data_IF_859945235967
#
_entry.id   IF_859945235967
#
_cell.length_a   1.000
_cell.length_b   1.000
_cell.length_c   1.000
_cell.angle_alpha   90.00
_cell.angle_beta   90.00
_cell.angle_gamma   90.00
#
_symmetry.space_group_name_H-M   'P 1'
#
loop_
_entity.id
_entity.type
_entity.pdbx_description
1 polymer ?
#
# COMPACT_ATOMS: atom_id res chain seq x y z
N UNK A 1 -25.66 -26.82 -0.72
CA UNK A 1 -24.38 -26.27 -1.25
C UNK A 1 -23.80 -27.02 -2.33
N UNK A 2 -24.21 -25.31 -2.82
CA UNK A 2 -23.19 -25.24 -4.43
C UNK A 2 -22.10 -24.67 -4.50
N UNK A 3 -20.92 -25.46 -4.79
CA UNK A 3 -19.66 -25.55 -5.07
C UNK A 3 -19.22 -24.30 -6.41
N UNK A 4 -19.66 -23.16 -6.27
CA UNK A 4 -19.14 -22.00 -7.52
C UNK A 4 -17.68 -22.47 -7.96
N UNK A 5 -17.65 -22.86 -8.98
CA UNK A 5 -16.36 -22.52 -9.53
C UNK A 5 -15.77 -21.36 -9.27
N UNK A 6 -14.61 -20.65 -8.61
CA UNK A 6 -14.08 -19.51 -8.42
C UNK A 6 -12.95 -19.69 -9.38
N UNK A 7 -12.78 -18.63 -10.33
CA UNK A 7 -11.81 -18.70 -11.29
C UNK A 7 -10.45 -18.42 -11.16
N UNK A 8 -9.21 -18.74 -11.02
CA UNK A 8 -8.22 -18.68 -10.59
C UNK A 8 -7.76 -17.19 -11.73
N UNK A 9 -7.32 -16.32 -11.36
CA UNK A 9 -6.90 -14.99 -12.42
C UNK A 9 -5.61 -15.70 -13.29
N UNK A 10 -5.28 -16.08 -14.17
CA UNK A 10 -4.30 -15.96 -15.15
C UNK A 10 -4.34 -15.25 -15.75
N UNK A 11 -2.57 -14.21 -15.83
CA UNK A 11 -2.50 -12.29 -16.58
C UNK A 11 -3.17 -11.01 -15.84
N UNK A 12 -1.93 -9.97 -15.17
CA UNK A 12 -2.60 -9.51 -14.93
C UNK A 12 -3.51 -8.39 -15.81
N UNK A 13 -4.81 -8.33 -15.78
CA UNK A 13 -5.27 -7.69 -16.12
C UNK A 13 -4.72 -5.70 -15.67
N UNK A 14 -5.25 -5.17 -17.06
CA UNK A 14 -4.63 -3.64 -16.82
C UNK A 14 -5.54 -2.64 -15.43
N UNK A 15 -4.41 -1.84 -15.28
CA UNK A 15 -5.43 -1.48 -13.78
C UNK A 15 -6.29 -0.32 -14.40
N UNK A 16 -7.72 -0.49 -13.49
CA UNK A 16 -8.31 0.46 -13.28
C UNK A 16 -8.15 1.57 -12.30
N UNK A 17 -7.43 3.03 -12.80
CA UNK A 17 -7.16 4.06 -12.33
C UNK A 17 -8.47 5.15 -11.47
N UNK A 18 -9.48 4.43 -11.25
CA UNK A 18 -10.42 5.38 -10.79
C UNK A 18 -9.92 5.97 -9.59
N UNK A 19 -10.66 7.48 -9.07
CA UNK A 19 -10.18 8.28 -8.50
C UNK A 19 -9.63 7.73 -7.13
N UNK A 20 -10.14 7.07 -6.04
CA UNK A 20 -9.60 6.59 -5.19
C UNK A 20 -8.60 5.66 -5.08
N UNK A 21 -8.68 4.96 -6.47
CA UNK A 21 -7.14 4.28 -6.73
C UNK A 21 -6.03 5.32 -7.20
N UNK A 22 -6.44 6.06 -7.88
CA UNK A 22 -5.56 7.15 -8.09
C UNK A 22 -4.85 7.99 -7.00
N UNK A 23 -5.47 8.37 -6.04
CA UNK A 23 -5.54 9.06 -4.80
C UNK A 23 -4.35 8.28 -4.22
N UNK A 24 -4.64 7.01 -3.69
CA UNK A 24 -3.72 5.63 -3.21
C UNK A 24 -2.56 5.54 -3.64
N UNK A 25 -2.68 5.56 -4.87
CA UNK A 25 -1.56 5.59 -5.74
C UNK A 25 -0.17 6.69 -5.63
N UNK A 26 -0.86 8.24 -5.61
CA UNK A 26 -0.09 9.25 -5.50
C UNK A 26 0.38 9.31 -3.88
N UNK A 27 -0.32 8.91 -3.12
CA UNK A 27 0.18 8.42 -1.35
C UNK A 27 0.96 7.64 -1.10
N UNK A 28 0.90 6.34 -1.80
CA UNK A 28 1.92 5.47 -2.00
C UNK A 28 3.41 5.47 -2.26
N UNK A 29 3.38 6.54 -3.51
CA UNK A 29 4.66 6.94 -3.98
C UNK A 29 5.05 8.22 -3.16
N UNK A 30 3.97 8.71 -2.82
CA UNK A 30 4.81 9.97 -1.93
C UNK A 30 5.31 9.80 -0.69
N UNK A 31 4.83 8.69 0.13
CA UNK A 31 5.16 7.83 1.75
C UNK A 31 5.93 6.99 0.82
N UNK A 32 6.42 6.44 -0.18
CA UNK A 32 7.91 5.77 -0.88
C UNK A 32 9.14 7.09 -0.87
N UNK A 33 8.89 7.48 -1.52
CA UNK A 33 9.90 8.68 -1.88
C UNK A 33 10.18 9.36 -1.08
N UNK A 34 9.51 9.67 0.67
CA UNK A 34 9.92 10.27 1.61
C UNK A 34 10.85 9.77 2.12
N UNK A 35 10.42 8.47 2.67
CA UNK A 35 10.91 7.18 3.14
C UNK A 35 12.20 6.50 2.65
N UNK A 36 12.48 7.15 1.35
CA UNK A 36 13.81 6.86 0.83
C UNK A 36 14.53 8.04 0.77
N UNK A 37 13.89 8.92 0.57
CA UNK A 37 14.89 10.42 0.99
C UNK A 37 15.32 10.19 2.53
N UNK A 38 14.65 10.25 3.55
CA UNK A 38 14.71 10.00 4.73
C UNK A 38 15.97 8.92 4.96
N UNK A 39 15.84 7.65 4.17
CA UNK A 39 17.00 6.83 4.19
C UNK A 39 18.20 7.64 4.02
N UNK A 40 18.06 7.90 2.18
CA UNK A 40 19.36 8.75 2.32
C UNK A 40 20.26 9.59 2.92
N UNK A 41 19.15 10.50 3.38
CA UNK A 41 19.37 11.64 4.44
C UNK A 41 20.58 11.15 5.22
N UNK A 42 19.91 10.50 5.92
CA UNK A 42 20.31 9.82 7.64
C UNK A 42 21.76 9.06 6.86
N UNK A 43 22.31 8.15 5.89
CA UNK A 43 23.11 7.92 5.47
C UNK A 43 24.43 8.63 4.90
N UNK A 44 24.00 9.98 4.34
CA UNK A 44 24.45 10.88 3.62
C UNK A 44 24.95 11.16 5.24
N UNK A 45 24.39 11.75 6.46
CA UNK A 45 24.57 12.59 7.18
C UNK A 45 25.75 11.62 8.15
N UNK A 46 25.17 10.50 8.34
CA UNK A 46 25.97 9.35 8.68
C UNK A 46 27.26 9.28 8.33
N UNK A 47 27.58 8.86 6.64
CA UNK A 47 29.37 9.47 6.26
C UNK A 47 29.74 10.88 6.20
N UNK A 48 29.44 11.59 6.70
CA UNK A 48 29.91 13.39 7.05
C UNK A 48 30.16 13.26 8.56
N UNK A 49 29.06 12.85 9.08
CA UNK A 49 29.97 12.77 10.73
C UNK A 49 31.03 12.03 11.39
N UNK A 50 31.33 10.95 10.02
CA UNK A 50 32.85 10.05 10.33
C UNK A 50 33.82 11.35 10.29
N UNK A 51 33.39 12.08 9.23
CA UNK A 51 34.87 13.07 8.88
C UNK A 51 35.27 13.74 10.11
N UNK A 52 34.46 13.92 11.17
CA UNK A 52 34.15 14.85 12.79
C UNK A 52 34.70 13.37 14.12
N UNK A 53 34.87 12.32 13.71
CA UNK A 53 35.17 11.26 14.35
C UNK A 53 36.22 11.79 15.38
N UNK A 54 35.96 11.41 16.71
CA UNK A 54 36.83 11.66 17.37
C UNK A 54 37.13 13.21 17.97
N UNK A 55 36.26 14.03 18.02
CA UNK A 55 36.21 15.63 18.64
C UNK A 55 35.10 15.89 19.43
N UNK A 56 35.72 15.89 20.51
CA UNK A 56 35.03 16.18 22.01
C UNK A 56 34.02 17.03 21.54
N UNK A 57 34.01 17.85 20.52
CA UNK A 57 32.95 19.25 20.39
C UNK A 57 31.26 18.41 19.80
N UNK A 58 30.39 19.45 20.32
CA UNK A 58 29.31 19.41 20.25
C UNK A 58 28.74 19.37 18.72
N UNK A 59 27.63 18.71 18.45
CA UNK A 59 27.05 19.00 17.32
C UNK A 59 26.59 20.82 16.92
N UNK A 60 26.15 21.53 18.15
CA UNK A 60 26.07 22.81 17.67
C UNK A 60 27.10 23.70 17.55
N UNK A 61 27.81 23.44 17.98
CA UNK A 61 29.19 23.85 17.69
C UNK A 61 30.02 23.70 16.75
N UNK A 62 29.50 22.35 15.97
CA UNK A 62 30.69 22.10 14.53
C UNK A 62 29.73 22.94 13.49
N UNK A 63 28.31 22.84 13.74
CA UNK A 63 27.16 22.91 12.48
C UNK A 63 26.18 23.99 13.10
N UNK A 64 26.35 25.03 13.38
CA UNK A 64 25.63 26.48 14.61
C UNK A 64 24.41 26.79 13.38
N UNK A 65 24.82 26.62 12.36
CA UNK A 65 23.78 27.32 11.15
C UNK A 65 22.71 25.72 10.38
N UNK A 66 22.41 24.50 11.41
CA UNK A 66 21.65 23.38 10.79
C UNK A 66 20.42 24.11 11.67
N UNK A 67 19.38 24.19 11.14
CA UNK A 67 18.03 24.50 11.86
C UNK A 67 18.02 23.11 13.24
N UNK A 68 17.34 23.40 13.98
CA UNK A 68 16.88 22.70 15.46
C UNK A 68 18.39 21.89 15.84
N UNK A 69 19.42 22.33 15.63
CA UNK A 69 20.93 21.74 15.85
C UNK A 69 20.78 22.07 17.74
N UNK A 70 20.46 23.30 17.84
CA UNK A 70 20.41 23.37 19.54
C UNK A 70 20.41 22.35 20.43
N UNK A 71 19.09 21.72 19.90
CA UNK A 71 18.40 20.66 20.33
C UNK A 71 18.56 18.89 20.92
N UNK A 72 20.19 19.40 19.88
CA UNK A 72 20.85 17.83 20.14
C UNK A 72 22.06 18.35 20.69
N UNK A 73 22.12 17.55 22.17
CA UNK A 73 23.29 17.59 23.00
C UNK A 73 24.00 16.55 22.58
N UNK A 74 25.01 15.72 21.88
CA UNK A 74 25.50 14.99 20.91
C UNK A 74 26.84 15.58 20.15
N UNK A 75 27.98 14.44 20.45
CA UNK A 75 28.94 14.78 19.71
C UNK A 75 28.37 14.36 18.00
N UNK A 76 29.53 14.31 17.29
CA UNK A 76 29.66 13.59 16.01
C UNK A 76 29.86 12.58 15.83
N UNK A 77 30.09 11.66 16.93
CA UNK A 77 30.30 9.98 17.13
C UNK A 77 29.21 9.98 17.34
N UNK A 78 28.67 10.02 18.62
CA UNK A 78 27.26 9.68 19.07
C UNK A 78 26.00 9.81 17.82
N UNK A 79 25.95 11.11 17.36
CA UNK A 79 25.11 10.96 15.86
C UNK A 79 25.16 10.20 14.75
N UNK A 80 26.63 9.84 14.41
CA UNK A 80 26.81 9.10 13.68
C UNK A 80 26.26 7.80 14.30
N UNK A 81 26.83 7.26 14.71
CA UNK A 81 25.94 5.81 15.56
C UNK A 81 24.82 5.50 15.61
N UNK A 82 24.00 6.85 16.27
CA UNK A 82 22.37 6.50 16.00
C UNK A 82 21.80 6.77 14.61
N UNK A 83 22.77 7.25 13.47
CA UNK A 83 22.21 7.51 12.13
C UNK A 83 22.50 6.11 11.61
N UNK A 84 23.97 5.56 12.16
CA UNK A 84 23.98 3.80 11.35
C UNK A 84 22.85 3.04 11.78
N UNK A 85 22.37 3.40 13.05
CA UNK A 85 20.86 1.95 13.54
C UNK A 85 19.32 2.95 12.76
N UNK A 86 19.87 4.32 12.07
CA UNK A 86 18.42 5.06 11.47
C UNK A 86 17.78 4.02 10.37
N UNK A 87 18.34 3.29 9.58
CA UNK A 87 17.81 2.30 8.45
C UNK A 87 17.09 1.05 9.45
N UNK A 88 17.30 0.68 10.56
CA UNK A 88 16.30 -0.32 11.65
C UNK A 88 14.82 0.67 11.71
N UNK A 89 15.24 1.68 12.59
CA UNK A 89 14.36 2.64 12.45
C UNK A 89 13.58 3.04 11.58
N UNK A 90 14.04 3.21 10.63
CA UNK A 90 12.75 3.69 9.63
C UNK A 90 12.15 2.13 8.76
N UNK A 91 12.81 1.30 8.83
CA UNK A 91 12.48 0.58 8.68
C UNK A 91 10.83 -0.17 8.97
N UNK A 92 11.09 -0.30 10.49
CA UNK A 92 9.98 -0.45 11.55
C UNK A 92 9.12 0.23 11.31
N UNK A 93 9.07 1.97 11.32
CA UNK A 93 8.06 2.86 10.93
C UNK A 93 7.23 2.37 10.07
N UNK A 94 7.97 2.05 8.70
CA UNK A 94 8.16 2.29 6.90
C UNK A 94 6.73 0.77 6.89
N UNK A 95 7.14 -0.10 7.65
CA UNK A 95 6.28 -0.98 7.62
C UNK A 95 4.47 -0.37 8.25
N UNK A 96 4.99 -0.29 9.15
CA UNK A 96 3.60 0.16 9.77
C UNK A 96 2.38 1.23 9.09
N UNK A 97 3.28 2.18 8.19
CA UNK A 97 2.97 3.70 7.69
C UNK A 97 2.55 2.59 6.18
N UNK A 98 3.21 2.07 5.79
CA UNK A 98 2.99 1.15 4.41
C UNK A 98 1.47 0.01 4.52
N UNK A 99 1.56 -0.69 5.58
CA UNK A 99 0.72 -0.85 6.01
C UNK A 99 -1.02 -0.28 6.32
N UNK A 100 -0.62 0.98 6.86
CA UNK A 100 -1.87 1.99 6.92
C UNK A 100 -2.33 2.01 5.70
N UNK A 101 -1.61 2.38 4.66
CA UNK A 101 -2.24 3.15 3.62
C UNK A 101 -2.41 2.11 3.03
N UNK A 102 -2.31 0.49 2.76
CA UNK A 102 -3.03 -0.14 2.32
C UNK A 102 -4.44 -0.86 2.92
N UNK A 103 -4.35 -0.85 4.03
CA UNK A 103 -5.46 -1.05 4.89
C UNK A 103 -6.36 -0.16 4.73
N UNK A 104 -6.39 1.43 3.91
CA UNK A 104 -6.95 2.27 3.80
C UNK A 104 -7.83 1.89 2.69
N UNK A 105 -6.81 1.61 1.50
CA UNK A 105 -7.43 1.14 0.08
C UNK A 105 -8.13 -0.18 0.49
N UNK A 106 -7.52 -0.52 0.94
CA UNK A 106 -9.24 -2.18 1.07
C UNK A 106 -10.28 -1.53 1.95
N UNK A 107 -9.98 -1.15 2.85
CA UNK A 107 -12.15 0.20 2.69
C UNK A 107 -12.26 0.47 1.82
N UNK A 108 -11.39 1.37 1.17
CA UNK A 108 -12.47 2.06 -0.15
C UNK A 108 -12.64 0.68 -1.37
N UNK A 109 -11.95 -0.34 -1.19
CA UNK A 109 -12.30 -1.70 -1.89
C UNK A 109 -13.98 -1.93 -1.44
N UNK A 110 -13.57 -2.49 -0.03
CA UNK A 110 -15.22 -2.95 0.36
C UNK A 110 -15.97 -2.12 0.29
N UNK A 111 -16.23 -0.69 0.89
CA UNK A 111 -16.87 0.39 0.40
C UNK A 111 -17.61 0.14 -1.20
N UNK A 112 -16.78 0.60 -2.23
CA UNK A 112 -17.39 0.22 -3.53
C UNK A 112 -18.16 -1.24 -3.68
N UNK A 113 -17.61 -2.27 -3.29
CA UNK A 113 -17.93 -3.45 -3.19
C UNK A 113 -19.55 -3.38 -2.59
N UNK A 114 -19.59 -2.94 -1.45
CA UNK A 114 -21.21 -2.45 -0.76
C UNK A 114 -22.04 -1.76 -1.30
N UNK A 115 -21.48 -0.39 -2.01
CA UNK A 115 -22.08 0.01 -3.47
C UNK A 115 -22.78 -0.44 -4.24
N UNK A 116 -22.02 -0.98 -4.93
CA UNK A 116 -22.54 -2.27 -5.91
C UNK A 116 -23.38 -3.24 -5.28
N UNK A 117 -23.73 -3.47 -4.14
CA UNK A 117 -25.09 -4.57 -3.59
C UNK A 117 -24.36 -5.50 -3.06
N UNK A 118 -22.29 -6.34 -3.61
CA UNK A 118 -21.83 -7.38 -3.44
C UNK A 118 -21.67 -7.88 -2.08
N UNK A 119 -21.61 -6.73 -1.09
CA UNK A 119 -21.56 -7.00 0.42
C UNK A 119 -22.56 -5.72 0.98
N UNK A 120 -22.92 -6.42 2.26
CA UNK A 120 -23.24 -5.24 3.34
C UNK A 120 -22.75 -4.08 3.11
N UNK A 121 -23.16 -2.82 3.34
CA UNK A 121 -22.47 -1.35 4.21
C UNK A 121 -22.31 -2.05 5.43
N UNK A 122 -22.59 -3.02 6.58
CA UNK A 122 -22.31 -2.79 7.73
C UNK A 122 -21.16 -4.17 7.37
N UNK A 123 -20.88 -5.13 7.07
CA UNK A 123 -19.86 -5.82 6.68
C UNK A 123 -18.56 -4.98 6.19
N UNK A 124 -18.92 -4.53 5.04
CA UNK A 124 -17.76 -3.71 4.74
C UNK A 124 -17.15 -2.59 5.89
N UNK A 125 -18.09 -2.06 6.57
CA UNK A 125 -17.12 -1.10 7.93
C UNK A 125 -16.26 -1.87 9.01
N UNK A 126 -16.93 -3.19 9.24
CA UNK A 126 -16.89 -3.86 10.48
C UNK A 126 -16.38 -4.59 10.15
N UNK A 127 -15.69 -5.31 9.00
CA UNK A 127 -14.56 -6.41 9.13
C UNK A 127 -13.27 -6.04 9.36
N UNK A 128 -12.42 -6.40 10.04
CA UNK A 128 -11.45 -6.41 10.57
C UNK A 128 -9.88 -6.57 10.21
N UNK A 129 -9.47 -5.60 10.00
CA UNK A 129 -8.16 -5.61 8.87
C UNK A 129 -7.43 -6.94 8.31
N UNK A 130 -7.06 -7.89 9.14
CA UNK A 130 -7.28 -9.16 9.02
C UNK A 130 -8.01 -10.09 7.69
N UNK A 131 -9.40 -9.74 7.80
CA UNK A 131 -10.46 -10.26 6.78
C UNK A 131 -10.89 -9.80 6.08
N UNK A 132 -10.19 -8.28 5.66
CA UNK A 132 -10.81 -7.48 4.97
C UNK A 132 -10.53 -8.30 3.30
N UNK A 133 -9.35 -8.61 3.19
CA UNK A 133 -8.71 -9.58 1.73
C UNK A 133 -9.80 -10.78 1.31
N UNK A 134 -10.36 -11.55 2.53
CA UNK A 134 -11.50 -12.42 2.37
C UNK A 134 -12.76 -12.06 2.09
N UNK A 135 -13.28 -10.73 2.82
CA UNK A 135 -14.55 -10.59 2.49
C UNK A 135 -14.30 -9.76 1.15
N UNK A 136 -13.20 -8.88 0.50
CA UNK A 136 -13.72 -8.79 -0.73
C UNK A 136 -13.45 -9.72 -1.81
N UNK A 137 -12.41 -11.23 -2.24
CA UNK A 137 -12.19 -11.66 -2.36
C UNK A 137 -13.96 -12.93 -2.70
N UNK A 138 -14.38 -12.77 -1.48
CA UNK A 138 -15.88 -13.05 -1.50
C UNK A 138 -17.00 -12.34 -1.99
N UNK A 139 -16.70 -11.13 -2.04
CA UNK A 139 -18.00 -10.16 -2.63
C UNK A 139 -17.74 -10.55 -4.06
N UNK A 140 -16.39 -10.29 -4.46
CA UNK A 140 -15.97 -10.09 -6.30
C UNK A 140 -16.25 -11.64 -7.05
N UNK A 141 -15.98 -12.87 -5.86
CA UNK A 141 -16.23 -14.24 -6.72
C UNK A 141 -15.02 -14.51 -7.16
N UNK A 142 -13.63 -13.97 -6.87
CA UNK A 142 -12.56 -14.23 -7.50
C UNK A 142 -11.50 -14.22 -6.45
N UNK A 143 -10.40 -14.68 -6.58
CA UNK A 143 -9.48 -14.90 -5.48
C UNK A 143 -7.77 -14.26 -6.11
N UNK A 144 -7.23 -13.53 -5.12
CA UNK A 144 -6.00 -13.07 -5.18
C UNK A 144 -4.93 -14.63 -4.93
N UNK A 145 -3.52 -14.31 -5.56
CA UNK A 145 -2.43 -14.98 -5.29
C UNK A 145 -2.25 -14.85 -3.94
N UNK A 146 -1.69 -16.29 -3.60
CA UNK A 146 -1.67 -17.00 -2.15
C UNK A 146 -0.14 -15.72 -1.69
N UNK A 147 0.97 -16.00 -2.71
CA UNK A 147 2.35 -15.77 -2.41
C UNK A 147 2.43 -14.43 -1.73
N UNK A 148 1.95 -13.25 -2.52
CA UNK A 148 1.61 -12.17 -1.68
C UNK A 148 0.96 -11.84 -0.35
N UNK A 149 0.08 -13.09 -0.30
CA UNK A 149 -1.15 -12.45 1.21
C UNK A 149 -0.22 -13.15 2.49
N UNK A 150 0.44 -14.71 2.03
CA UNK A 150 1.28 -15.17 2.94
C UNK A 150 2.45 -14.32 3.11
N UNK A 151 2.85 -13.53 2.85
CA UNK A 151 3.95 -12.68 2.91
C UNK A 151 3.56 -11.45 3.50
N UNK A 152 2.33 -10.68 3.73
CA UNK A 152 1.45 -10.25 4.13
C UNK A 152 1.27 -10.35 5.58
N UNK A 153 1.16 -11.46 5.82
CA UNK A 153 0.61 -12.15 6.97
C UNK A 153 1.41 -12.01 7.55
N UNK A 154 3.11 -12.25 7.61
CA UNK A 154 3.91 -12.05 8.47
C UNK A 154 4.51 -10.89 8.30
N UNK A 155 4.18 -9.73 6.92
CA UNK A 155 4.50 -8.65 7.86
C UNK A 155 3.38 -7.52 8.67
N UNK A 156 2.47 -7.98 8.69
CA UNK A 156 1.20 -7.68 10.25
C UNK A 156 2.02 -8.16 11.20
N UNK A 157 2.50 -9.60 11.49
CA UNK A 157 2.99 -9.82 12.49
C UNK A 157 4.24 -8.92 12.83
N UNK A 158 4.94 -9.00 12.56
CA UNK A 158 6.18 -8.23 12.49
C UNK A 158 5.76 -6.47 13.18
N UNK A 159 4.83 -5.62 11.95
CA UNK A 159 4.30 -4.62 12.62
C UNK A 159 3.69 -4.57 13.88
N UNK A 160 2.82 -5.73 14.08
CA UNK A 160 2.56 -5.97 15.66
C UNK A 160 3.20 -5.66 16.47
N UNK A 161 4.15 -7.03 16.24
CA UNK A 161 5.38 -7.14 17.29
C UNK A 161 6.27 -5.93 17.70
N UNK A 162 6.21 -4.87 16.80
CA UNK A 162 7.01 -3.63 16.83
C UNK A 162 6.31 -2.49 17.74
N UNK A 163 4.98 -2.47 17.30
CA UNK A 163 3.95 -1.54 18.21
C UNK A 163 3.66 -1.81 19.42
N UNK A 164 3.73 -3.40 19.60
CA UNK A 164 2.96 -3.55 21.06
C UNK A 164 3.91 -4.33 21.90
N UNK A 165 5.33 -5.18 21.55
CA UNK A 165 5.62 -6.28 22.57
C UNK A 165 7.14 -5.43 21.86
N UNK A 166 7.69 -4.13 22.07
CA UNK A 166 8.98 -3.22 21.55
C UNK A 166 10.32 -3.77 20.65
N UNK A 167 9.18 -4.80 19.74
CA UNK A 167 10.06 -4.99 18.55
C UNK A 167 10.33 -6.67 18.82
N UNK A 168 9.69 -7.17 20.02
CA UNK A 168 10.11 -8.87 20.27
C UNK A 168 9.53 -9.82 19.49
N UNK A 169 9.99 -10.74 18.78
CA UNK A 169 9.78 -11.77 18.11
C UNK A 169 8.85 -13.20 19.27
N UNK A 170 7.67 -12.76 19.04
CA UNK A 170 6.88 -13.75 20.03
C UNK A 170 6.58 -15.10 19.06
N UNK A 171 5.48 -15.93 19.60
CA UNK A 171 5.67 -17.67 19.15
C UNK A 171 4.58 -17.14 17.63
N UNK A 172 3.38 -16.05 17.79
CA UNK A 172 2.78 -16.57 16.83
C UNK A 172 3.50 -15.59 15.61
N UNK A 173 4.50 -14.98 15.16
CA UNK A 173 4.88 -14.67 14.35
C UNK A 173 6.21 -15.80 13.77
N UNK A 174 6.46 -16.15 14.81
CA UNK A 174 7.57 -17.91 14.44
C UNK A 174 6.74 -18.48 13.64
N UNK A 175 5.21 -18.99 14.24
CA UNK A 175 4.52 -19.65 13.67
C UNK A 175 4.20 -19.43 11.81
N UNK A 176 3.56 -17.92 11.94
CA UNK A 176 3.25 -17.47 10.84
C UNK A 176 4.48 -17.49 9.69
N UNK A 177 5.65 -17.07 9.99
CA UNK A 177 6.80 -17.61 9.48
C UNK A 177 6.91 -18.91 8.79
N UNK A 178 6.68 -19.83 9.82
CA UNK A 178 7.09 -21.70 9.32
C UNK A 178 5.63 -21.80 8.39
N UNK A 179 4.67 -20.90 8.27
CA UNK A 179 3.92 -21.35 7.06
C UNK A 179 3.60 -20.44 5.91
N UNK A 180 4.88 -20.00 5.62
CA UNK A 180 5.34 -19.64 4.16
C UNK A 180 5.90 -21.19 3.83
N UNK A 181 4.95 -20.79 2.58
CA UNK A 181 5.13 -21.50 1.39
C UNK A 181 7.03 -21.58 0.84
N UNK A 182 8.05 -22.33 -0.02
CA UNK A 182 9.42 -22.17 -0.13
C UNK A 182 9.10 -20.85 -1.47
N UNK A 183 8.31 -21.35 -2.14
CA UNK A 183 8.09 -19.85 -3.38
C UNK A 183 7.91 -18.40 -2.44
N UNK A 184 7.23 -18.05 -1.04
CA UNK A 184 7.18 -17.31 -0.66
C UNK A 184 8.45 -16.54 0.39
N UNK A 185 8.82 -17.89 0.80
CA UNK A 185 10.30 -17.70 1.36
C UNK A 185 10.82 -16.96 0.26
N UNK A 186 11.66 -18.16 -1.10
CA UNK A 186 12.72 -17.57 -2.13
C UNK A 186 12.10 -15.68 -2.33
N UNK A 187 10.81 -15.60 -2.42
CA UNK A 187 10.35 -14.60 -2.90
C UNK A 187 10.98 -13.01 -1.89
N UNK A 188 10.60 -13.57 -0.20
CA UNK A 188 10.92 -12.61 0.64
C UNK A 188 12.13 -12.31 1.00
N UNK A 189 13.59 -13.31 0.48
CA UNK A 189 14.64 -13.52 -0.01
C UNK A 189 15.21 -12.67 -0.55
N UNK A 190 14.77 -12.91 -2.06
CA UNK A 190 15.03 -11.70 -2.67
C UNK A 190 14.89 -10.67 -2.82
N UNK A 191 13.26 -10.46 -2.53
CA UNK A 191 12.80 -8.89 -2.08
C UNK A 191 13.65 -7.75 -1.08
N UNK A 192 14.03 -8.57 0.26
CA UNK A 192 14.67 -8.06 1.57
C UNK A 192 15.96 -8.35 1.87
N UNK A 193 16.46 -9.09 1.39
CA UNK A 193 17.98 -10.05 0.92
C UNK A 193 18.26 -10.76 2.66
N UNK A 194 17.06 -10.89 3.28
CA UNK A 194 17.10 -11.54 4.61
C UNK A 194 16.16 -12.91 4.37
N UNK A 195 16.69 -13.79 5.47
CA UNK A 195 16.41 -14.86 5.48
C UNK A 195 14.99 -14.74 6.38
N UNK A 196 13.50 -14.78 6.37
CA UNK A 196 11.96 -14.61 7.77
C UNK A 196 12.73 -15.76 8.58
N UNK A 197 12.97 -17.41 8.12
CA UNK A 197 13.10 -18.55 8.64
C UNK A 197 14.20 -18.50 9.78
N UNK A 198 14.42 -17.41 9.83
CA UNK A 198 16.02 -17.64 11.30
C UNK A 198 15.32 -16.60 12.30
N UNK A 199 13.88 -16.47 12.43
CA UNK A 199 13.60 -15.74 13.26
C UNK A 199 13.09 -16.65 14.40
N UNK A 200 14.20 -16.64 15.82
CA UNK A 200 13.49 -17.13 16.61
C UNK A 200 12.95 -16.32 17.93
N UNK A 201 12.11 -17.26 18.60
CA UNK A 201 10.97 -16.47 19.79
C UNK A 201 12.03 -16.07 20.32
N UNK A 202 11.56 -14.51 21.14
CA UNK A 202 12.30 -13.43 21.96
C UNK A 202 14.04 -12.71 21.38
N UNK A 203 14.08 -13.02 20.06
CA UNK A 203 14.30 -12.30 19.22
C UNK A 203 14.14 -10.61 19.14
N UNK A 204 15.19 -10.01 19.21
CA UNK A 204 14.56 -8.50 18.29
C UNK A 204 14.64 -8.16 17.00
N UNK A 205 13.77 -7.88 16.37
CA UNK A 205 13.31 -8.16 14.93
C UNK A 205 14.26 -6.38 14.49
N UNK A 206 15.06 -6.76 13.78
CA UNK A 206 15.99 -5.76 13.27
C UNK A 206 15.30 -5.71 11.76
N UNK A 207 14.05 -4.51 11.38
CA UNK A 207 13.57 -4.20 10.22
C UNK A 207 14.19 -2.81 9.54
N UNK A 208 15.38 -3.72 8.37
CA UNK A 208 15.94 -2.50 7.99
C UNK A 208 15.34 -2.28 6.53
N UNK A 209 16.21 -1.20 5.07
CA UNK A 209 15.91 -1.20 4.22
C UNK A 209 15.22 -2.38 3.47
N UNK A 210 15.71 -3.79 3.21
CA UNK A 210 15.03 -4.93 2.95
C UNK A 210 13.82 -4.92 2.89
N UNK A 211 12.99 -5.19 3.85
CA UNK A 211 12.04 -5.34 5.02
C UNK A 211 11.14 -4.09 4.74
N UNK A 212 11.39 -2.84 4.45
CA UNK A 212 10.75 -1.65 3.82
C UNK A 212 10.27 -1.72 2.60
N UNK A 213 11.35 -2.58 1.16
CA UNK A 213 11.29 -2.57 0.17
C UNK A 213 10.27 -3.65 -0.02
N UNK A 214 10.43 -4.82 0.77
CA UNK A 214 9.28 -5.94 0.43
C UNK A 214 7.93 -5.68 0.93
N UNK A 215 7.40 -4.77 2.06
CA UNK A 215 6.58 -4.07 2.21
C UNK A 215 6.01 -3.37 1.22
N UNK A 216 6.38 -2.43 0.49
CA UNK A 216 6.21 -1.52 -0.66
C UNK A 216 5.46 -2.52 -1.72
N UNK A 217 6.52 -3.77 -1.65
CA UNK A 217 6.33 -4.43 -3.48
C UNK A 217 4.93 -5.49 -3.08
N UNK A 218 4.75 -5.78 -1.68
CA UNK A 218 3.97 -6.75 -1.47
C UNK A 218 2.64 -5.90 -1.23
N UNK A 219 2.56 -4.98 -0.78
CA UNK A 219 1.54 -4.24 -1.22
C UNK A 219 0.78 -4.35 -2.32
N UNK A 220 1.65 -3.30 -3.15
CA UNK A 220 1.84 -3.04 -4.54
C UNK A 220 1.19 -4.19 -5.41
N UNK A 221 1.42 -5.17 -5.57
CA UNK A 221 1.23 -6.46 -5.94
C UNK A 221 -0.31 -6.69 -5.35
N UNK A 222 -0.25 -6.62 -4.28
CA UNK A 222 -1.76 -7.00 -3.65
C UNK A 222 -3.18 -6.07 -4.06
N UNK A 223 -2.82 -5.22 -3.59
CA UNK A 223 -3.59 -3.86 -4.55
C UNK A 223 -3.56 -3.64 -5.52
N UNK A 224 -2.61 -4.26 -6.51
CA UNK A 224 -3.26 -4.22 -7.93
C UNK A 224 -4.27 -5.79 -8.22
N UNK A 225 -3.87 -6.52 -6.92
CA UNK A 225 -4.97 -7.81 -7.45
C UNK A 225 -6.52 -7.45 -7.26
N UNK A 226 -6.68 -6.61 -5.94
CA UNK A 226 -7.82 -6.08 -5.67
C UNK A 226 -8.24 -5.04 -6.49
N UNK A 227 -7.85 -4.39 -7.35
CA UNK A 227 -8.43 -3.52 -8.41
C UNK A 227 -8.90 -5.01 -9.76
N UNK A 228 -8.16 -5.85 -9.73
CA UNK A 228 -8.55 -6.62 -10.61
C UNK A 228 -10.33 -7.51 -10.47
N UNK A 229 -10.23 -7.66 -8.80
CA UNK A 229 -11.41 -8.28 -8.29
C UNK A 229 -12.43 -7.53 -8.59
N UNK A 230 -12.08 -5.97 -8.41
CA UNK A 230 -13.11 -5.22 -8.42
C UNK A 230 -13.41 -5.11 -10.02
N UNK A 231 -12.91 -5.24 -10.75
CA UNK A 231 -12.50 -5.44 -12.29
C UNK A 231 -13.72 -6.84 -12.51
N UNK A 232 -13.88 -7.46 -11.79
CA UNK A 232 -14.11 -8.92 -11.73
C UNK A 232 -15.83 -8.89 -11.30
N UNK A 233 -15.94 -8.57 -10.14
CA UNK A 233 -16.87 -8.23 -9.55
C UNK A 233 -17.76 -7.10 -9.56
N UNK A 234 -16.97 -6.38 -9.89
CA UNK A 234 -18.45 -4.90 -9.70
C UNK A 234 -18.76 -5.11 -11.21
N UNK A 235 -20.61 -4.41 -11.22
CA UNK A 235 -21.37 -4.64 -12.73
C UNK A 235 -20.45 -3.81 -13.30
N UNK A 236 -21.37 -3.99 -14.56
CA UNK A 236 -20.91 -2.65 -15.70
C UNK A 236 -21.09 -1.82 -15.58
N UNK A 237 -22.36 -1.51 -15.03
CA UNK A 237 -23.00 -0.61 -14.69
C UNK A 237 -22.47 0.43 -13.45
N UNK A 238 -22.03 -0.05 -12.61
CA UNK A 238 -21.67 0.56 -11.99
C UNK A 238 -19.73 1.47 -11.88
N UNK A 239 -20.08 0.50 -12.64
CA UNK A 239 -18.04 0.97 -13.40
C UNK A 239 -18.37 2.69 -14.65
N UNK A 240 -19.68 2.40 -15.05
CA UNK A 240 -19.80 3.47 -16.12
C UNK A 240 -20.23 4.46 -15.27
N UNK A 241 -21.11 4.47 -14.16
CA UNK A 241 -21.38 5.76 -13.16
C UNK A 241 -20.32 6.37 -12.58
N UNK A 242 -19.28 5.19 -12.12
CA UNK A 242 -17.99 5.44 -11.47
C UNK A 242 -17.08 6.53 -12.43
N UNK A 243 -16.80 6.21 -13.93
CA UNK A 243 -16.14 6.93 -14.74
C UNK A 243 -16.41 8.38 -14.93
N UNK A 244 -18.03 8.39 -15.27
CA UNK A 244 -19.08 9.64 -15.63
C UNK A 244 -18.60 10.70 -14.29
N UNK A 245 -19.18 10.06 -13.16
CA UNK A 245 -18.87 10.64 -11.87
C UNK A 245 -17.44 11.61 -12.17
N UNK A 246 -16.48 10.50 -11.75
CA UNK A 246 -14.79 10.98 -11.95
C UNK A 246 -14.81 11.83 -12.89
N UNK A 247 -15.31 11.60 -14.23
CA UNK A 247 -14.81 12.83 -14.85
C UNK A 247 -15.38 14.02 -15.17
N UNK A 248 -16.62 13.86 -14.34
CA UNK A 248 -17.94 15.51 -14.05
C UNK A 248 -16.78 16.36 -13.27
N UNK A 249 -16.75 15.52 -11.81
CA UNK A 249 -15.77 16.01 -10.49
C UNK A 249 -14.07 16.71 -11.20
N UNK A 250 -13.92 15.85 -11.75
CA UNK A 250 -12.19 16.24 -12.27
C UNK A 250 -12.60 17.64 -13.56
N UNK A 251 -13.47 17.55 -13.95
CA UNK A 251 -13.58 18.44 -15.10
C UNK A 251 -15.73 19.04 -14.90
N UNK A 252 -15.62 20.29 -14.28
CA UNK A 252 -17.28 20.22 -13.52
C UNK A 252 -17.59 21.16 -14.70
N UNK A 253 -16.75 22.00 -15.36
CA UNK A 253 -17.15 22.91 -16.70
C UNK A 253 -17.63 22.06 -17.74
N UNK A 254 -17.28 20.75 -18.14
CA UNK A 254 -17.91 19.74 -19.47
C UNK A 254 -19.03 19.80 -19.21
N UNK A 255 -19.69 19.57 -17.45
CA UNK A 255 -21.20 18.92 -17.15
C UNK A 255 -22.56 19.88 -17.95
N UNK A 256 -22.04 20.88 -18.71
CA UNK A 256 -22.86 22.01 -19.05
C UNK A 256 -22.37 22.11 -20.67
N UNK A 257 -21.37 21.52 -21.26
CA UNK A 257 -21.27 21.83 -22.65
C UNK A 257 -21.50 20.53 -23.39
N UNK A 258 -21.66 20.78 -24.86
CA UNK A 258 -22.12 20.38 -25.68
C UNK A 258 -20.84 19.33 -26.26
N UNK A 259 -19.51 19.39 -25.63
CA UNK A 259 -18.16 18.55 -25.55
C UNK A 259 -18.61 17.38 -24.13
N UNK A 260 -19.19 17.63 -23.51
CA UNK A 260 -19.12 16.33 -22.29
C UNK A 260 -19.15 15.08 -22.55
N UNK A 261 -19.76 14.44 -23.76
CA UNK A 261 -19.60 13.34 -23.76
C UNK A 261 -18.25 13.20 -24.54
N UNK A 262 -17.76 13.78 -25.00
CA UNK A 262 -16.19 13.36 -26.08
C UNK A 262 -15.31 13.82 -24.70
N UNK A 263 -15.62 14.19 -23.73
CA UNK A 263 -14.67 14.48 -22.19
C UNK A 263 -14.80 13.27 -21.28
N UNK A 264 -15.61 12.80 -20.98
CA UNK A 264 -16.09 11.63 -20.41
C UNK A 264 -15.84 10.87 -21.21
N UNK A 265 -15.78 10.35 -22.22
CA UNK A 265 -15.14 8.98 -23.04
C UNK A 265 -13.93 9.26 -23.43
N UNK A 266 -12.99 10.84 -23.43
CA UNK A 266 -11.95 10.89 -23.42
C UNK A 266 -11.26 10.34 -22.00
N UNK A 267 -11.90 10.49 -21.08
CA UNK A 267 -11.27 10.07 -19.59
C UNK A 267 -11.32 9.05 -18.93
N UNK A 268 -12.45 8.00 -19.34
CA UNK A 268 -13.21 6.44 -19.67
C UNK A 268 -11.74 5.73 -19.73
N UNK A 269 -11.39 6.47 -21.16
CA UNK A 269 -10.29 6.08 -22.04
C UNK A 269 -8.91 5.85 -21.56
N UNK A 270 -8.64 7.20 -20.82
CA UNK A 270 -7.43 7.44 -20.31
C UNK A 270 -7.25 6.74 -19.05
N UNK A 271 -8.28 6.87 -17.92
CA UNK A 271 -8.67 6.18 -16.56
C UNK A 271 -8.68 4.65 -15.98
N UNK A 272 -9.95 4.23 -17.27
CA UNK A 272 -10.86 3.03 -16.97
C UNK A 272 -10.75 2.64 -18.43
N UNK A 273 -9.56 2.56 -19.10
CA UNK A 273 -9.47 1.80 -20.11
C UNK A 273 -9.47 -0.02 -20.35
N UNK A 274 -9.02 -0.49 -19.38
CA UNK A 274 -9.00 -2.28 -18.89
C UNK A 274 -10.65 -2.71 -19.26
N UNK A 275 -11.57 -1.54 -19.01
CA UNK A 275 -12.52 -1.81 -19.03
C UNK A 275 -13.61 -1.74 -20.29
N UNK A 276 -12.96 -1.21 -21.15
CA UNK A 276 -13.42 -1.25 -22.68
C UNK A 276 -14.68 -0.29 -22.81
N UNK A 277 -14.62 0.87 -21.92
CA UNK A 277 -16.16 1.27 -21.33
C UNK A 277 -16.37 2.23 -22.99
N UNK A 278 -17.50 1.64 -24.13
CA UNK A 278 -18.15 2.27 -25.04
C UNK A 278 -18.73 4.04 -24.59
N UNK A 279 -18.76 4.18 -26.24
CA UNK A 279 -18.94 5.51 -26.22
C UNK A 279 -20.30 5.51 -25.63
N UNK A 280 -21.31 5.01 -26.45
CA UNK A 280 -23.04 5.02 -26.21
C UNK A 280 -23.35 4.51 -24.55
N UNK A 281 -22.40 3.72 -24.15
CA UNK A 281 -22.63 3.53 -22.84
C UNK A 281 -22.30 4.55 -21.48
N UNK A 282 -21.53 5.92 -21.80
CA UNK A 282 -21.07 6.49 -21.31
C UNK A 282 -22.28 8.07 -21.84
N UNK A 283 -22.82 7.83 -22.72
CA UNK A 283 -23.86 8.71 -23.84
C UNK A 283 -25.28 8.46 -22.89
N UNK A 284 -25.60 7.06 -22.71
CA UNK A 284 -26.63 6.58 -22.10
C UNK A 284 -26.58 7.20 -20.61
N UNK A 285 -25.13 6.71 -19.93
CA UNK A 285 -25.00 7.17 -18.66
C UNK A 285 -25.63 9.13 -18.67
N UNK A 286 -24.92 9.75 -18.82
CA UNK A 286 -24.79 11.22 -19.05
C UNK A 286 -26.47 11.35 -19.03
N UNK A 287 -27.48 10.82 -20.43
CA UNK A 287 -28.55 11.29 -20.27
C UNK A 287 -29.59 10.57 -19.28
N UNK A 288 -29.00 9.33 -18.54
CA UNK A 288 -29.73 9.26 -16.97
C UNK A 288 -29.71 9.88 -15.81
N UNK A 289 -28.55 10.78 -15.86
CA UNK A 289 -28.11 12.16 -14.60
C UNK A 289 -28.78 13.51 -15.51
N UNK A 290 -29.74 13.52 -16.18
CA UNK A 290 -30.18 14.90 -16.97
C UNK A 290 -31.93 14.67 -16.85
N UNK A 291 -32.46 12.92 -16.66
CA UNK A 291 -33.82 13.31 -16.47
C UNK A 291 -34.44 12.99 -14.52
N UNK A 292 -33.06 12.71 -14.31
CA UNK A 292 -33.22 12.80 -12.53
C UNK A 292 -32.68 13.82 -11.84
#
# INVERSE_FOLDING_TARGET
MSTGMMYHMPVPLGVVRFRAYRRYEALRVEASNALMGLLAGAQLSNHLLQLNRGSDRLLPEVYPNVPHIRRFNLTAEAASDILAEADVHLGAMSIAYVLALHEDSLKTCLGMAADAGLVSRRRARETPSAGQHEALQQACGSRIDGLPLEQLAVLRRMRNAVIHDGGRVDQGLVDAVSALSPAAVLAWTKASGSDPTRLAKGDVLRLGHGEMLLALAVTKAIDRACNGLLQIGLPRDHWIREAVEDALTEHPQAGHAATVLRKCHGFARHHYGPLRLARAEVESELARRREG
#
